data_IF_835735175523
#
_entry.id   IF_835735175523
#
_cell.length_a   1.000
_cell.length_b   1.000
_cell.length_c   1.000
_cell.angle_alpha   90.00
_cell.angle_beta   90.00
_cell.angle_gamma   90.00
#
_symmetry.space_group_name_H-M   'P 1'
#
loop_
_entity.id
_entity.type
_entity.pdbx_description
1 polymer ?
#
# COMPACT_ATOMS: atom_id res chain seq x y z
N UNK A 1 13.56 22.86 28.94
CA UNK A 1 13.44 21.71 27.94
C UNK A 1 14.83 20.87 27.83
N UNK A 2 15.33 20.31 29.09
CA UNK A 2 17.28 20.12 28.88
C UNK A 2 17.48 18.66 28.43
N UNK A 3 17.84 18.70 27.02
CA UNK A 3 18.29 17.89 26.02
C UNK A 3 19.66 17.53 26.23
N UNK A 4 19.77 16.43 27.12
CA UNK A 4 21.37 16.06 27.62
C UNK A 4 22.55 16.33 26.23
N UNK A 5 23.68 17.40 26.33
CA UNK A 5 24.44 17.15 24.97
C UNK A 5 24.87 16.42 24.50
N UNK A 6 25.01 14.89 24.79
CA UNK A 6 24.82 13.42 24.30
C UNK A 6 23.88 13.38 23.29
N UNK A 7 22.97 13.26 23.25
CA UNK A 7 21.36 13.36 22.67
C UNK A 7 21.72 14.17 21.00
N UNK A 8 22.13 15.90 21.65
CA UNK A 8 21.98 16.66 20.82
C UNK A 8 23.19 16.61 19.35
N UNK A 9 24.70 16.05 19.63
CA UNK A 9 25.58 15.63 19.26
C UNK A 9 25.32 14.80 18.63
N UNK A 10 25.11 13.38 19.01
CA UNK A 10 24.11 12.13 18.56
C UNK A 10 23.31 12.30 17.80
N UNK A 11 22.44 13.35 17.28
CA UNK A 11 21.47 13.52 16.16
C UNK A 11 22.52 14.99 15.34
N UNK A 12 23.02 15.46 15.61
CA UNK A 12 23.48 16.52 14.76
C UNK A 12 24.61 15.61 14.03
N UNK A 13 25.25 14.63 14.25
CA UNK A 13 26.41 13.85 13.82
C UNK A 13 25.74 12.79 12.80
N UNK A 14 24.44 12.56 13.15
CA UNK A 14 23.86 11.27 11.95
C UNK A 14 24.04 12.17 10.60
N UNK A 15 24.59 11.55 9.75
CA UNK A 15 24.10 11.65 8.26
C UNK A 15 22.72 11.67 8.22
N UNK A 16 22.41 12.78 7.05
CA UNK A 16 20.58 12.75 6.86
C UNK A 16 19.91 11.52 6.93
N UNK A 17 19.34 10.86 7.23
CA UNK A 17 18.33 9.72 7.76
C UNK A 17 18.22 9.07 6.20
N UNK A 18 17.84 10.09 5.04
CA UNK A 18 17.74 9.72 3.62
C UNK A 18 18.45 9.51 2.92
N UNK A 19 20.29 9.25 3.67
CA UNK A 19 21.23 8.72 2.23
C UNK A 19 21.74 7.68 2.79
N UNK A 20 21.79 6.57 3.60
CA UNK A 20 22.26 5.45 3.81
C UNK A 20 21.65 3.99 5.10
N UNK A 21 20.50 4.72 5.02
CA UNK A 21 19.41 3.57 5.69
C UNK A 21 19.08 2.59 4.93
N UNK A 22 19.56 1.14 5.15
CA UNK A 22 19.16 0.39 4.63
C UNK A 22 16.96 0.13 4.66
N UNK A 23 16.79 -0.14 3.69
CA UNK A 23 15.14 -0.61 3.66
C UNK A 23 14.87 -1.42 4.63
N UNK A 24 13.60 -0.74 5.89
CA UNK A 24 13.16 -2.15 6.81
C UNK A 24 12.48 -2.68 6.75
N UNK A 25 12.58 -3.81 7.49
CA UNK A 25 11.87 -4.96 7.20
C UNK A 25 10.70 -5.05 6.83
N UNK A 26 10.12 -3.65 6.99
CA UNK A 26 8.55 -3.59 6.17
C UNK A 26 8.80 -3.10 5.52
N UNK A 27 9.95 -2.30 4.40
CA UNK A 27 9.57 -1.69 3.55
C UNK A 27 10.23 -3.16 2.54
N UNK A 28 11.22 -4.03 2.84
CA UNK A 28 11.29 -5.05 2.17
C UNK A 28 10.23 -5.64 1.86
N UNK A 29 9.32 -6.54 2.63
CA UNK A 29 8.31 -7.00 2.85
C UNK A 29 7.01 -6.40 1.58
N UNK A 30 7.06 -5.04 1.61
CA UNK A 30 6.22 -4.21 1.21
C UNK A 30 6.80 -4.36 -0.34
N UNK A 31 7.84 -4.11 -0.56
CA UNK A 31 8.43 -4.17 -2.21
C UNK A 31 8.22 -5.86 -2.44
N UNK A 32 7.89 -6.96 -1.64
CA UNK A 32 7.22 -8.53 -2.16
C UNK A 32 6.19 -8.52 -2.39
N UNK A 33 5.13 -7.56 -1.47
CA UNK A 33 3.68 -7.70 -1.63
C UNK A 33 3.48 -6.83 -2.51
N UNK A 34 3.57 -5.76 -3.23
CA UNK A 34 3.53 -4.82 -4.16
C UNK A 34 3.30 -5.50 -5.15
N UNK A 35 4.60 -6.38 -5.55
CA UNK A 35 4.85 -6.91 -7.17
C UNK A 35 3.96 -7.81 -7.09
N UNK A 36 3.35 -8.71 -6.25
CA UNK A 36 2.29 -9.78 -6.27
C UNK A 36 0.85 -8.98 -6.54
N UNK A 37 0.53 -7.82 -5.68
CA UNK A 37 -0.69 -7.19 -6.03
C UNK A 37 -0.91 -7.02 -7.31
N UNK A 38 0.70 -5.99 -8.09
CA UNK A 38 0.81 -5.56 -9.44
C UNK A 38 0.24 -6.66 -10.23
N UNK A 39 0.95 -8.18 -10.05
CA UNK A 39 0.90 -9.20 -10.76
C UNK A 39 -0.84 -9.43 -10.33
N UNK A 40 -1.48 -9.73 -9.98
CA UNK A 40 -2.92 -9.91 -9.66
C UNK A 40 -3.76 -9.04 -10.19
N UNK A 41 -3.39 -7.71 -9.90
CA UNK A 41 -3.93 -6.49 -10.65
C UNK A 41 -3.88 -6.65 -12.02
N UNK A 42 -2.94 -7.13 -12.80
CA UNK A 42 -2.79 -6.92 -13.89
C UNK A 42 -3.19 -8.21 -14.98
N UNK A 43 -3.47 -8.96 -13.79
CA UNK A 43 -4.44 -10.63 -14.60
C UNK A 43 -5.44 -10.56 -14.77
N UNK A 44 -6.34 -9.41 -13.66
CA UNK A 44 -7.44 -8.94 -13.63
C UNK A 44 -8.11 -7.64 -14.54
N UNK A 45 -6.71 -7.98 -15.29
CA UNK A 45 -6.95 -6.15 -16.30
C UNK A 45 -7.49 -4.86 -15.79
N UNK A 46 -7.03 -4.85 -14.79
CA UNK A 46 -7.21 -3.93 -13.73
C UNK A 46 -8.76 -3.53 -12.96
N UNK A 47 -9.65 -4.80 -13.14
CA UNK A 47 -10.87 -4.54 -12.86
C UNK A 47 -10.70 -4.91 -11.21
N UNK A 48 -9.76 -4.89 -10.91
CA UNK A 48 -9.83 -5.47 -9.30
C UNK A 48 -9.72 -4.54 -8.52
N UNK A 49 -10.12 -4.22 -7.46
CA UNK A 49 -10.16 -3.31 -6.76
C UNK A 49 -9.45 -4.15 -4.85
N UNK A 50 -8.89 -3.13 -3.92
CA UNK A 50 -8.33 -4.14 -3.04
C UNK A 50 -8.86 -5.05 -2.33
N UNK A 51 -10.19 -4.98 -2.08
CA UNK A 51 -11.00 -6.26 -1.42
C UNK A 51 -10.90 -7.26 -2.41
N UNK A 52 -10.76 -7.34 -3.60
CA UNK A 52 -10.90 -8.28 -4.70
C UNK A 52 -9.01 -9.08 -4.74
N UNK A 53 -8.28 -7.98 -4.65
CA UNK A 53 -6.77 -8.42 -4.72
C UNK A 53 -6.51 -9.06 -3.52
N UNK A 54 -6.71 -8.39 -2.19
CA UNK A 54 -6.70 -9.12 -1.23
C UNK A 54 -7.33 -10.36 -0.84
N UNK A 55 -8.39 -10.61 -1.53
CA UNK A 55 -9.50 -12.21 -1.48
C UNK A 55 -8.25 -13.07 -2.82
N UNK A 56 -8.09 -12.80 -3.59
CA UNK A 56 -6.94 -13.48 -4.32
C UNK A 56 -5.74 -13.97 -4.13
N UNK A 57 -4.90 -12.83 -3.25
CA UNK A 57 -3.97 -13.14 -2.34
C UNK A 57 -4.16 -14.13 -1.38
N UNK A 58 -5.10 -14.27 -0.17
CA UNK A 58 -5.39 -15.00 0.45
C UNK A 58 -5.65 -16.40 -0.32
N UNK A 59 -6.36 -16.68 -1.69
CA UNK A 59 -6.41 -17.89 -1.83
C UNK A 59 -5.13 -18.37 -2.82
N UNK A 60 -4.03 -17.30 -2.70
CA UNK A 60 -2.98 -17.70 -3.39
C UNK A 60 -1.80 -17.87 -2.00
N UNK A 61 -2.31 -18.60 -0.84
CA UNK A 61 -1.70 -18.38 0.66
C UNK A 61 -1.15 -17.45 0.91
N UNK A 62 -1.30 -16.25 0.15
CA UNK A 62 -0.52 -14.52 0.81
C UNK A 62 -1.52 -13.84 2.23
N UNK A 63 -1.02 -14.41 3.46
CA UNK A 63 -1.63 -13.90 4.39
C UNK A 63 -1.33 -12.39 4.62
N UNK A 64 -2.05 -11.31 4.59
CA UNK A 64 -1.82 -9.58 4.27
C UNK A 64 -3.30 -9.12 4.52
N UNK A 65 -2.89 -7.74 5.96
CA UNK A 65 -4.61 -7.44 6.17
C UNK A 65 -4.32 -6.82 4.93
N UNK A 66 -5.76 -6.44 4.72
CA UNK A 66 -6.70 -5.92 4.05
C UNK A 66 -6.58 -4.13 3.66
N UNK A 67 -6.11 -3.39 4.84
CA UNK A 67 -5.72 -2.44 4.86
C UNK A 67 -4.30 -2.04 4.28
N UNK A 68 -3.29 -3.37 4.39
CA UNK A 68 -1.97 -3.22 3.94
C UNK A 68 -2.08 -2.91 2.41
N UNK A 69 -2.69 -4.17 1.73
CA UNK A 69 -3.14 -4.34 0.00
C UNK A 69 -3.65 -2.50 -0.30
N UNK A 70 -4.79 -2.19 0.71
CA UNK A 70 -5.19 -0.63 0.18
C UNK A 70 -4.17 0.14 0.06
N UNK A 71 -3.21 0.57 1.49
CA UNK A 71 -2.13 1.41 1.30
C UNK A 71 -1.45 1.19 -0.08
N UNK A 72 -0.95 -0.17 -0.26
CA UNK A 72 0.31 -0.21 -1.18
C UNK A 72 -0.48 0.25 -2.92
N UNK A 73 -1.72 -0.66 -2.73
CA UNK A 73 -2.33 0.19 -4.23
C UNK A 73 -2.69 1.23 -4.42
N UNK A 74 -2.93 1.99 -3.36
CA UNK A 74 -3.13 3.56 -3.74
C UNK A 74 -1.64 4.31 -3.37
N UNK A 75 -0.72 3.99 -2.48
CA UNK A 75 0.99 4.10 -3.16
C UNK A 75 1.18 3.80 -4.19
N UNK A 76 0.81 2.71 -5.26
CA UNK A 76 1.01 2.94 -6.58
C UNK A 76 0.44 3.47 -7.36
N UNK A 77 -0.66 3.90 -6.99
CA UNK A 77 -1.93 4.89 -8.04
C UNK A 77 -3.24 3.50 -8.70
N UNK A 78 -2.74 2.36 -8.19
CA UNK A 78 -3.61 1.01 -8.54
C UNK A 78 -5.26 1.07 -8.03
N UNK A 79 -6.16 1.12 -9.02
CA UNK A 79 -7.31 1.15 -8.89
C UNK A 79 -7.89 0.68 -9.30
N UNK A 80 -9.32 -0.51 -9.06
CA UNK A 80 -10.29 -0.80 -9.35
C UNK A 80 -11.23 -0.53 -9.78
N UNK A 81 -11.86 -1.44 -11.32
CA UNK A 81 -13.31 -0.33 -11.51
C UNK A 81 -14.13 -0.32 -10.79
N UNK A 82 -15.04 0.46 -10.06
CA UNK A 82 -16.11 1.14 -9.61
C UNK A 82 -17.45 1.11 -11.01
N UNK A 83 -18.24 0.02 -10.80
CA UNK A 83 -19.11 0.35 -11.70
C UNK A 83 -20.29 1.89 -10.98
N UNK A 84 -20.07 2.44 -12.15
CA UNK A 84 -21.28 4.14 -11.78
C UNK A 84 -22.30 3.70 -11.36
N UNK A 85 -22.36 4.09 -10.01
CA UNK A 85 -24.33 3.96 -9.72
C UNK A 85 -25.31 4.13 -11.24
N UNK A 86 -26.30 3.08 -10.80
CA UNK A 86 -27.78 3.03 -11.97
C UNK A 86 -28.61 4.02 -12.14
N UNK A 87 -28.15 5.22 -12.76
CA UNK A 87 -29.23 6.61 -13.04
C UNK A 87 -30.19 6.11 -13.38
N UNK A 88 -31.40 6.16 -12.26
CA UNK A 88 -32.74 5.62 -12.37
C UNK A 88 -33.17 6.38 -12.88
N UNK A 89 -34.10 5.86 -14.39
CA UNK A 89 -34.56 6.93 -15.39
C UNK A 89 -35.97 6.76 -14.94
N UNK A 90 -36.71 6.42 -13.97
CA UNK A 90 -38.00 6.49 -13.40
C UNK A 90 -38.48 6.94 -12.46
N UNK A 91 -38.43 8.38 -12.19
CA UNK A 91 -39.08 9.24 -11.32
C UNK A 91 -41.04 8.70 -11.78
N UNK A 92 -41.31 8.35 -10.57
CA UNK A 92 -42.62 7.93 -10.89
C UNK A 92 -43.94 9.03 -10.72
N UNK A 93 -45.07 9.67 -11.53
CA UNK A 93 -45.52 10.55 -11.33
C UNK A 93 -46.53 10.70 -10.14
#
# INVERSE_FOLDING_TARGET
MDLCPGTYYGRKRRPPSAVRRPPSARAQRDAVLIKQITDVHQASHGTYGAYRVHKQLRRQGVQVARCTVERLMRARGLQGVHRRDRRRTTTPD
#
